data_IF_162942670242
#
_entry.id   IF_162942670242
#
_cell.length_a   1.000
_cell.length_b   1.000
_cell.length_c   1.000
_cell.angle_alpha   90.00
_cell.angle_beta   90.00
_cell.angle_gamma   90.00
#
_symmetry.space_group_name_H-M   'P 1'
#
loop_
_entity.id
_entity.type
_entity.pdbx_description
1 polymer ?
#
# COMPACT_ATOMS: atom_id res chain seq x y z
N UNK A 1 1.58 -11.10 3.31
CA UNK A 1 1.19 -11.97 2.07
C UNK A 1 0.69 -10.96 1.12
N UNK A 2 1.22 -10.78 -0.42
CA UNK A 2 -0.06 -9.88 -1.39
C UNK A 2 -0.67 -10.93 -2.31
N UNK A 3 -1.73 -11.91 -2.64
CA UNK A 3 -1.96 -12.30 -3.96
C UNK A 3 -2.30 -11.68 -4.94
N UNK A 4 -1.84 -11.63 -5.76
CA UNK A 4 -2.19 -10.78 -7.40
C UNK A 4 -2.66 -11.90 -8.29
N UNK A 5 -4.37 -11.94 -8.69
CA UNK A 5 -5.01 -12.30 -9.49
C UNK A 5 -4.79 -11.73 -10.96
N UNK A 6 -3.91 -12.03 -11.84
CA UNK A 6 -3.63 -11.80 -13.19
C UNK A 6 -4.12 -11.63 -14.34
N UNK A 7 -5.51 -12.89 -13.44
CA UNK A 7 -6.41 -13.06 -14.96
C UNK A 7 -6.23 -14.71 -15.97
N UNK A 8 -4.69 -14.88 -15.87
CA UNK A 8 -3.95 -16.27 -16.83
C UNK A 8 -3.68 -17.22 -15.33
N UNK A 9 -2.87 -16.30 -14.28
CA UNK A 9 -2.20 -17.19 -13.18
C UNK A 9 -2.40 -16.04 -11.85
N UNK A 10 -2.11 -17.26 -10.80
CA UNK A 10 -2.27 -16.45 -8.94
C UNK A 10 -1.04 -16.41 -8.88
N UNK A 11 -0.49 -15.57 -8.49
CA UNK A 11 0.92 -15.00 -8.05
C UNK A 11 0.83 -14.66 -6.66
N UNK A 12 1.73 -15.09 -5.69
CA UNK A 12 2.01 -14.59 -4.22
C UNK A 12 3.34 -13.69 -4.33
N UNK A 13 3.54 -12.52 -3.29
CA UNK A 13 4.92 -11.28 -3.45
C UNK A 13 4.49 -11.49 -1.90
N UNK A 14 5.53 -11.90 -1.19
CA UNK A 14 5.92 -11.45 0.43
C UNK A 14 6.33 -9.97 -0.29
N UNK A 15 6.00 -9.09 0.30
CA UNK A 15 6.14 -7.64 0.53
C UNK A 15 6.74 -7.25 2.13
N UNK A 16 8.14 -6.81 1.80
CA UNK A 16 8.21 -5.84 3.22
C UNK A 16 7.66 -5.10 3.74
N UNK A 17 7.27 -4.65 4.79
CA UNK A 17 7.27 -2.92 5.36
C UNK A 17 8.51 -2.55 5.93
N UNK A 18 8.69 -1.23 5.84
CA UNK A 18 9.70 -1.02 6.31
C UNK A 18 9.22 -0.07 7.61
N UNK A 19 9.74 -0.16 8.55
CA UNK A 19 9.57 0.58 9.76
C UNK A 19 9.30 1.94 9.49
N UNK A 20 8.27 2.63 10.51
CA UNK A 20 8.50 3.49 10.13
C UNK A 20 7.79 4.53 11.53
N UNK A 21 8.79 5.55 11.95
CA UNK A 21 8.70 6.17 13.24
C UNK A 21 7.57 7.02 13.37
N UNK A 22 7.55 7.80 12.50
CA UNK A 22 6.54 9.23 11.98
C UNK A 22 5.51 9.07 11.06
N UNK A 23 4.55 10.08 10.92
CA UNK A 23 3.90 10.22 9.93
C UNK A 23 4.03 10.49 8.69
N UNK A 24 5.20 11.42 8.71
CA UNK A 24 5.80 11.58 6.98
C UNK A 24 6.61 10.35 6.49
N UNK A 25 7.24 9.13 7.33
CA UNK A 25 7.63 7.94 6.79
C UNK A 25 6.34 6.60 6.51
N UNK A 26 5.48 7.00 7.46
CA UNK A 26 4.62 6.13 7.18
C UNK A 26 4.03 6.15 5.62
N UNK A 27 3.79 7.66 5.07
CA UNK A 27 3.29 7.95 4.06
C UNK A 27 3.73 8.08 2.63
N UNK A 28 5.21 7.84 3.27
CA UNK A 28 6.29 7.28 2.30
C UNK A 28 6.52 6.35 1.93
N UNK A 29 6.37 5.33 3.13
CA UNK A 29 5.67 3.62 2.69
C UNK A 29 4.31 3.62 2.18
N UNK A 30 3.36 4.06 2.33
CA UNK A 30 1.80 4.33 1.83
C UNK A 30 2.07 4.26 0.01
N UNK A 31 3.11 5.50 -0.50
CA UNK A 31 3.53 5.50 -1.86
C UNK A 31 4.49 4.47 -2.21
N UNK A 32 5.19 3.81 -1.53
CA UNK A 32 5.97 3.21 -1.95
C UNK A 32 5.32 1.44 -2.15
N UNK A 33 4.17 1.43 -1.22
CA UNK A 33 3.35 0.12 -1.58
C UNK A 33 2.65 0.32 -3.16
N UNK A 34 1.93 1.45 -3.01
CA UNK A 34 1.21 2.01 -4.24
C UNK A 34 1.66 1.98 -5.29
N UNK A 35 2.59 2.73 -5.77
CA UNK A 35 3.40 3.08 -6.62
C UNK A 35 4.18 2.17 -7.18
N UNK A 36 5.02 0.96 -6.31
CA UNK A 36 6.18 0.31 -6.89
C UNK A 36 5.52 -0.91 -6.51
N UNK A 37 4.68 -1.58 -5.68
CA UNK A 37 4.05 -2.67 -5.60
C UNK A 37 3.10 -2.69 -5.91
N UNK A 38 1.93 -1.50 -6.62
CA UNK A 38 0.85 -1.92 -7.10
C UNK A 38 -0.23 -2.63 -6.33
N UNK A 39 -0.06 -1.87 -4.59
CA UNK A 39 -1.12 -2.63 -3.87
C UNK A 39 -2.02 -1.10 -3.56
N UNK A 40 -3.71 -2.16 -3.50
CA UNK A 40 -4.70 -1.51 -4.09
C UNK A 40 -4.76 -0.14 -2.71
N UNK A 41 -5.82 0.67 -2.70
CA UNK A 41 -6.17 1.82 -1.96
C UNK A 41 -6.75 1.41 -0.61
N UNK A 42 -7.45 0.13 -0.96
CA UNK A 42 -8.50 -0.47 -0.18
C UNK A 42 -7.87 -1.31 0.93
N UNK A 43 -6.54 -2.11 0.52
CA UNK A 43 -5.85 -2.80 0.85
C UNK A 43 -5.12 -1.90 2.23
N UNK A 44 -4.40 -1.06 1.65
CA UNK A 44 -3.55 -0.09 2.33
C UNK A 44 -4.61 0.49 3.53
N UNK A 45 -5.82 0.91 3.22
CA UNK A 45 -6.70 1.73 3.99
C UNK A 45 -6.92 0.94 5.28
N UNK A 46 -7.39 -0.24 4.82
CA UNK A 46 -7.53 -1.60 6.20
C UNK A 46 -6.05 -1.86 6.93
N UNK A 47 -4.84 -1.87 5.95
CA UNK A 47 -3.46 -2.09 6.67
C UNK A 47 -3.04 -1.33 7.73
N UNK A 48 -3.15 0.13 7.45
CA UNK A 48 -2.87 0.90 7.90
C UNK A 48 -3.61 1.61 8.98
N UNK A 49 -5.20 0.65 9.09
CA UNK A 49 -6.03 1.23 9.86
C UNK A 49 -6.75 2.69 9.55
N UNK A 50 -6.93 2.87 8.79
CA UNK A 50 -7.19 4.61 8.08
C UNK A 50 -7.99 4.11 6.74
N UNK A 51 -9.10 5.56 6.69
CA UNK A 51 -9.99 5.32 5.71
C UNK A 51 -9.56 5.42 4.28
N UNK A 52 -9.92 4.99 3.47
CA UNK A 52 -9.81 4.66 1.65
C UNK A 52 -9.10 6.22 1.26
N UNK A 53 -10.24 7.17 1.45
CA UNK A 53 -10.28 8.80 1.04
C UNK A 53 -8.83 9.24 1.67
N UNK A 54 -8.36 9.19 2.67
CA UNK A 54 -7.26 9.47 3.70
C UNK A 54 -6.06 8.92 2.65
N UNK A 55 -6.20 7.26 2.14
CA UNK A 55 -4.91 6.75 1.58
C UNK A 55 -4.91 7.63 0.09
N UNK A 56 -6.37 7.58 -0.56
CA UNK A 56 -6.12 8.39 -1.55
C UNK A 56 -5.51 10.13 -1.59
N UNK A 57 -5.96 10.70 -0.49
CA UNK A 57 -5.25 12.24 -0.46
C UNK A 57 -3.60 12.00 -0.32
N UNK A 58 -3.04 10.51 1.04
CA UNK A 58 -1.82 10.42 0.47
C UNK A 58 -1.11 10.11 -1.13
N UNK A 59 -1.69 9.62 -1.56
CA UNK A 59 -0.81 8.97 -2.71
C UNK A 59 -0.92 10.02 -3.69
N UNK A 60 -1.86 10.83 -3.77
CA UNK A 60 -2.82 12.17 -4.54
C UNK A 60 -1.87 13.44 -4.42
N UNK A 61 -1.41 13.29 -3.27
CA UNK A 61 -0.39 15.06 -2.74
C UNK A 61 1.92 14.43 -3.11
N UNK A 62 1.54 13.45 -3.98
CA UNK A 62 2.85 13.30 -4.46
C UNK A 62 3.09 14.25 -5.97
#
# INVERSE_FOLDING_TARGET
MLLCDYGYKTGGEVIEIHPFVNRKERNEEICRLYYEKGVSHLFLANFFNMSQPSVSVIVNKK
#
